data_IF_985101740167
#
_entry.id   IF_985101740167
#
_cell.length_a   1.000
_cell.length_b   1.000
_cell.length_c   1.000
_cell.angle_alpha   90.00
_cell.angle_beta   90.00
_cell.angle_gamma   90.00
#
_symmetry.space_group_name_H-M   'P 1'
#
loop_
_entity.id
_entity.type
_entity.pdbx_description
1 polymer ?
#
# COMPACT_ATOMS: atom_id res chain seq x y z
N UNK A 1 -16.37 -0.36 -9.41
CA UNK A 1 -15.39 0.52 -9.27
C UNK A 1 -13.74 0.00 -8.58
N UNK A 2 -14.09 -0.51 -7.32
CA UNK A 2 -13.00 -0.50 -6.49
C UNK A 2 -13.03 -1.95 -6.05
N UNK A 3 -13.16 -3.01 -6.66
CA UNK A 3 -13.12 -4.06 -7.17
C UNK A 3 -12.01 -4.37 -7.83
N UNK A 4 -11.50 -3.64 -8.88
CA UNK A 4 -10.69 -3.71 -10.04
C UNK A 4 -9.09 -3.20 -9.24
N UNK A 5 -9.29 -2.16 -8.36
CA UNK A 5 -8.35 -1.61 -7.98
C UNK A 5 -7.42 -2.68 -6.65
N UNK A 6 -8.01 -3.63 -6.11
CA UNK A 6 -7.59 -4.43 -5.46
C UNK A 6 -7.25 -5.68 -5.91
N UNK A 7 -7.32 -6.33 -7.20
CA UNK A 7 -6.66 -6.58 -7.99
C UNK A 7 -5.41 -6.56 -9.15
N UNK A 8 -4.98 -4.97 -9.14
CA UNK A 8 -4.56 -4.30 -9.95
C UNK A 8 -3.29 -4.55 -8.70
N UNK A 9 -3.64 -3.92 -7.86
CA UNK A 9 -2.32 -4.09 -6.96
C UNK A 9 -1.29 -5.47 -5.94
N UNK A 10 -2.82 -6.80 -6.58
CA UNK A 10 -2.63 -8.10 -5.93
C UNK A 10 -1.66 -8.57 -6.95
N UNK A 11 -2.25 -8.34 -8.52
CA UNK A 11 -1.43 -8.63 -9.70
C UNK A 11 -0.33 -8.05 -9.81
N UNK A 12 0.22 -7.07 -9.85
CA UNK A 12 1.40 -6.08 -9.60
C UNK A 12 2.67 -6.91 -8.66
N UNK A 13 1.94 -6.94 -7.17
CA UNK A 13 2.33 -7.74 -6.50
C UNK A 13 3.11 -8.78 -6.49
N UNK A 14 1.96 -9.71 -6.82
CA UNK A 14 2.32 -11.11 -7.84
C UNK A 14 3.40 -11.05 -8.82
N UNK A 15 2.95 -10.18 -9.47
CA UNK A 15 4.29 -10.16 -11.01
C UNK A 15 5.77 -9.68 -10.82
N UNK A 16 5.77 -9.04 -9.77
CA UNK A 16 6.88 -8.93 -8.86
C UNK A 16 7.56 -10.36 -8.21
N UNK A 17 6.54 -11.02 -7.93
CA UNK A 17 6.55 -12.81 -7.31
C UNK A 17 6.09 -13.74 -8.10
N UNK A 18 7.04 -13.90 -8.81
CA UNK A 18 6.80 -14.99 -10.17
C UNK A 18 6.60 -16.56 -9.63
N UNK A 19 6.84 -16.44 -8.46
CA UNK A 19 7.06 -18.17 -7.49
C UNK A 19 7.06 -18.01 -6.47
N UNK A 20 6.07 -17.78 -5.25
CA UNK A 20 6.33 -17.22 -3.66
C UNK A 20 4.95 -18.01 -3.02
N UNK A 21 5.33 -18.28 -1.55
CA UNK A 21 4.97 -19.30 -1.09
C UNK A 21 3.22 -18.19 -0.15
N UNK A 22 2.55 -19.36 0.34
CA UNK A 22 1.11 -18.80 0.95
C UNK A 22 1.54 -17.60 1.75
N UNK A 23 2.43 -17.74 2.39
CA UNK A 23 2.67 -16.36 3.22
C UNK A 23 2.92 -15.04 2.19
N UNK A 24 3.48 -15.12 0.95
CA UNK A 24 3.73 -13.72 0.13
C UNK A 24 2.31 -13.41 -0.44
N UNK A 25 1.21 -14.39 -0.38
CA UNK A 25 -0.14 -13.69 -0.34
C UNK A 25 -0.31 -13.03 0.55
N UNK A 26 -0.72 -13.31 2.02
CA UNK A 26 -0.90 -12.77 3.01
C UNK A 26 -0.13 -11.14 2.82
N UNK A 27 0.56 -10.69 2.62
CA UNK A 27 1.41 -9.82 3.04
C UNK A 27 1.00 -8.75 1.62
N UNK A 28 0.45 -9.15 0.12
CA UNK A 28 0.30 -8.55 -0.70
C UNK A 28 -1.02 -8.37 -0.16
N UNK A 29 -1.66 -8.62 0.75
CA UNK A 29 -3.39 -8.04 1.21
C UNK A 29 -2.80 -7.23 1.89
N UNK A 30 -1.77 -7.50 3.13
CA UNK A 30 -1.38 -6.55 3.86
C UNK A 30 -0.96 -4.89 3.24
N UNK A 31 -0.11 -4.87 2.56
CA UNK A 31 0.07 -4.08 0.99
C UNK A 31 -0.93 -2.73 0.62
N UNK A 32 -2.50 -3.65 0.11
CA UNK A 32 -3.42 -3.41 -0.35
C UNK A 32 -4.11 -3.14 0.76
N UNK A 33 -4.00 -3.32 2.26
CA UNK A 33 -4.60 -2.54 3.53
C UNK A 33 -4.19 -1.08 3.74
N UNK A 34 -3.36 -1.42 3.37
CA UNK A 34 -2.01 0.31 3.56
C UNK A 34 -2.79 0.97 2.42
N UNK A 35 -2.94 0.71 1.06
CA UNK A 35 -3.25 2.00 0.12
C UNK A 35 -4.41 1.85 0.48
N UNK A 36 -5.27 1.61 0.88
CA UNK A 36 -7.14 1.75 0.88
C UNK A 36 -6.51 2.84 2.42
N UNK A 37 -6.04 2.21 3.59
CA UNK A 37 -5.79 2.79 4.52
C UNK A 37 -5.21 4.46 4.09
N UNK A 38 -4.42 4.99 2.96
CA UNK A 38 -3.66 6.05 2.90
C UNK A 38 -4.70 6.45 2.29
N UNK A 39 -5.62 6.13 1.28
CA UNK A 39 -6.84 6.94 0.66
C UNK A 39 -8.09 7.29 1.79
N UNK A 40 -7.98 6.49 2.47
CA UNK A 40 -8.98 6.79 3.35
C UNK A 40 -8.64 8.10 4.55
N UNK A 41 -7.40 8.40 4.76
CA UNK A 41 -6.67 9.31 5.88
C UNK A 41 -6.45 10.67 4.85
N UNK A 42 -6.35 10.40 3.52
CA UNK A 42 -5.88 11.66 2.65
C UNK A 42 -6.67 12.04 1.69
N UNK A 43 -7.46 11.26 1.60
CA UNK A 43 -8.31 11.10 -0.02
C UNK A 43 -7.95 11.20 -1.14
N UNK A 44 -6.79 10.97 -1.04
CA UNK A 44 -5.86 10.85 -2.69
C UNK A 44 -5.38 9.33 -2.77
N UNK A 45 -5.19 8.91 -4.05
CA UNK A 45 -4.60 7.63 -4.40
C UNK A 45 -2.79 7.60 -4.30
N UNK A 46 -2.22 6.82 -3.87
CA UNK A 46 -0.63 7.34 -3.26
C UNK A 46 -0.29 7.05 -5.16
N UNK A 47 -0.19 6.04 -5.50
CA UNK A 47 0.03 6.10 -7.10
C UNK A 47 -0.33 7.01 -8.62
N UNK A 48 -1.50 7.31 -7.90
CA UNK A 48 -2.45 8.29 -8.89
C UNK A 48 -3.06 9.29 -8.33
N UNK A 49 -2.37 10.35 -8.37
CA UNK A 49 -2.15 11.69 -7.60
C UNK A 49 -3.66 12.12 -8.69
N UNK A 50 -3.73 11.95 -9.72
CA UNK A 50 -4.45 12.79 -10.67
C UNK A 50 -5.79 12.25 -10.68
N UNK A 51 -5.79 10.47 -10.28
CA UNK A 51 -7.36 10.06 -11.18
C UNK A 51 -7.23 9.54 -12.18
N UNK A 52 -6.26 9.86 -13.34
CA UNK A 52 -6.39 9.77 -14.99
C UNK A 52 -4.77 8.57 -15.62
N UNK A 53 -4.47 8.28 -14.52
CA UNK A 53 -3.46 7.13 -14.48
C UNK A 53 -4.03 6.07 -15.07
N UNK A 54 -3.49 5.25 -16.13
CA UNK A 54 -3.77 4.06 -16.69
C UNK A 54 -3.35 3.06 -15.94
N UNK A 55 -4.10 1.72 -15.72
CA UNK A 55 -3.42 0.65 -14.69
C UNK A 55 -2.07 0.35 -15.31
N UNK A 56 -1.30 0.57 -15.92
CA UNK A 56 -0.49 -0.21 -16.61
C UNK A 56 1.18 1.00 -16.26
N UNK A 57 0.23 1.82 -16.40
CA UNK A 57 1.33 3.42 -15.68
C UNK A 57 1.29 3.62 -14.32
N UNK A 58 0.55 3.07 -13.45
CA UNK A 58 0.33 2.85 -12.35
C UNK A 58 1.47 1.56 -11.35
N UNK A 59 1.22 0.56 -12.72
CA UNK A 59 1.78 -0.76 -11.99
C UNK A 59 3.78 -0.40 -12.23
N UNK A 60 3.73 0.47 -13.68
CA UNK A 60 5.58 1.44 -13.71
C UNK A 60 5.98 1.87 -12.35
N UNK A 61 4.75 2.86 -11.98
CA UNK A 61 5.31 3.73 -10.80
C UNK A 61 5.21 3.05 -9.56
N UNK A 62 4.68 1.86 -9.35
CA UNK A 62 4.74 0.90 -8.14
C UNK A 62 6.40 -0.22 -8.18
N UNK A 63 6.46 -0.25 -9.47
CA UNK A 63 7.94 -1.02 -10.10
C UNK A 63 8.66 -0.13 -9.51
N UNK A 64 8.88 1.38 -10.37
CA UNK A 64 9.99 1.77 -9.87
C UNK A 64 10.13 2.56 -8.67
N UNK A 65 9.01 3.03 -8.17
CA UNK A 65 8.80 3.38 -6.88
C UNK A 65 7.67 2.95 -6.04
N UNK A 66 8.08 1.93 -5.09
CA UNK A 66 6.83 1.71 -4.38
C UNK A 66 6.35 2.38 -3.22
N UNK A 67 7.31 3.08 -2.80
CA UNK A 67 6.90 3.87 -1.35
C UNK A 67 6.14 5.08 -2.11
N UNK A 68 4.66 5.06 -1.15
CA UNK A 68 4.14 6.23 -0.77
C UNK A 68 4.35 7.61 -0.71
N UNK A 69 3.84 8.55 -1.48
CA UNK A 69 4.35 10.19 -0.90
C UNK A 69 3.58 10.40 0.17
N UNK A 70 4.95 10.37 1.18
CA UNK A 70 4.54 11.11 2.50
C UNK A 70 5.22 12.56 2.57
N UNK A 71 4.55 13.28 1.52
CA UNK A 71 5.17 14.60 1.52
C UNK A 71 4.21 15.46 2.77
N UNK A 72 4.85 16.54 3.63
CA UNK A 72 4.06 17.19 4.39
C UNK A 72 2.45 17.81 4.17
N UNK A 73 2.46 18.20 2.52
CA UNK A 73 1.36 18.40 2.56
C UNK A 73 0.25 17.69 2.25
N UNK A 74 0.25 16.20 2.02
CA UNK A 74 -0.57 14.91 1.90
C UNK A 74 -1.02 14.29 3.30
N UNK A 75 0.31 14.28 4.04
CA UNK A 75 0.41 13.26 5.68
C UNK A 75 0.55 14.65 6.71
N UNK A 76 0.14 15.93 6.90
CA UNK A 76 0.86 16.78 7.42
C UNK A 76 -0.08 16.79 8.55
N UNK A 77 -1.68 16.52 8.57
CA UNK A 77 -2.39 16.23 9.21
C UNK A 77 -2.96 15.21 10.33
N UNK A 78 -2.10 14.11 9.51
CA UNK A 78 -1.89 13.05 10.35
C UNK A 78 -1.09 12.52 11.54
N UNK A 79 -1.60 11.88 12.47
CA UNK A 79 -0.64 11.53 14.05
C UNK A 79 0.52 10.90 13.17
N UNK A 80 1.55 11.16 13.92
CA UNK A 80 2.68 10.39 13.71
C UNK A 80 2.57 8.68 13.94
N UNK A 81 1.82 7.98 14.51
CA UNK A 81 1.24 6.84 14.88
C UNK A 81 0.56 6.09 13.36
N UNK A 82 -0.31 7.34 13.20
CA UNK A 82 -1.05 7.07 11.63
C UNK A 82 -0.25 6.53 10.20
N UNK A 83 0.78 7.87 10.59
CA UNK A 83 1.70 7.85 8.94
C UNK A 83 2.77 6.42 9.43
N UNK A 84 3.56 6.10 10.56
CA UNK A 84 3.96 4.74 10.97
C UNK A 84 3.27 3.53 10.61
N UNK A 85 2.13 3.52 10.63
CA UNK A 85 1.34 2.26 10.51
C UNK A 85 0.92 2.04 8.90
N UNK A 86 0.97 2.93 8.19
CA UNK A 86 0.82 3.36 6.89
C UNK A 86 2.53 3.05 6.08
N UNK A 87 3.62 3.36 6.66
CA UNK A 87 4.83 2.31 5.76
C UNK A 87 4.81 1.50 5.98
N UNK A 88 4.46 1.08 7.72
CA UNK A 88 4.91 -0.16 8.17
C UNK A 88 3.82 -1.35 7.17
N UNK A 89 2.90 -1.08 6.45
CA UNK A 89 1.98 -2.09 5.91
C UNK A 89 2.26 -1.60 4.24
N UNK A 90 2.55 -0.36 3.72
CA UNK A 90 3.52 -0.27 2.59
C UNK A 90 4.84 -0.56 2.35
N UNK A 91 5.52 -1.10 3.47
CA UNK A 91 6.97 -1.63 3.19
C UNK A 91 7.29 -2.80 2.21
N UNK A 92 8.11 -2.09 1.20
CA UNK A 92 8.71 -2.62 0.27
C UNK A 92 9.30 -4.09 0.44
N UNK A 93 9.71 -4.43 1.30
CA UNK A 93 10.12 -6.28 1.60
C UNK A 93 9.10 -6.79 2.31
N UNK A 94 8.10 -7.34 1.98
CA UNK A 94 7.51 -8.44 2.42
C UNK A 94 7.84 -9.01 3.71
N UNK A 95 8.80 -9.73 3.60
CA UNK A 95 9.46 -10.32 5.20
C UNK A 95 9.28 -9.13 6.15
N UNK A 96 9.73 -8.00 5.65
CA UNK A 96 9.55 -6.69 7.22
C UNK A 96 7.90 -6.31 7.24
N UNK A 97 7.00 -6.28 6.07
CA UNK A 97 5.94 -6.01 6.30
C UNK A 97 5.08 -6.48 7.12
N UNK A 98 4.59 -5.87 7.87
CA UNK A 98 3.66 -6.08 9.36
C UNK A 98 2.41 -6.63 9.03
N UNK A 99 1.96 -7.61 9.36
CA UNK A 99 1.35 -9.19 9.69
C UNK A 99 -0.10 -8.02 9.84
N UNK A 100 -0.97 -9.22 9.52
CA UNK A 100 -2.52 -8.47 10.30
C UNK A 100 -2.89 -8.53 11.68
N UNK A 101 -1.78 -9.45 12.73
CA UNK A 101 -1.78 -9.78 13.91
C UNK A 101 -1.45 -8.39 14.61
N UNK A 102 0.51 -8.27 13.89
CA UNK A 102 0.68 -7.15 14.82
C UNK A 102 0.12 -5.44 14.66
N UNK A 103 -0.38 -5.28 13.01
CA UNK A 103 -1.48 -4.19 12.71
C UNK A 103 -2.21 -4.08 13.90
N UNK A 104 -3.25 -5.27 14.13
CA UNK A 104 -4.24 -5.04 15.63
C UNK A 104 -3.25 -4.75 16.47
N UNK A 105 -2.39 -4.76 17.21
CA UNK A 105 -1.92 -4.70 18.30
C UNK A 105 -0.73 -3.16 18.21
N UNK A 106 -0.91 -2.21 16.97
CA UNK A 106 -0.42 -0.88 16.44
C UNK A 106 -0.93 -0.17 17.12
N UNK A 107 -0.60 1.11 18.39
CA UNK A 107 -0.81 2.19 18.66
C UNK A 107 -2.04 3.46 18.06
N UNK A 108 -1.81 3.00 16.86
CA UNK A 108 -2.71 3.65 16.02
C UNK A 108 -4.58 3.03 16.21
N UNK A 109 -4.08 1.82 16.03
CA UNK A 109 -5.73 0.76 16.18
C UNK A 109 -6.03 0.71 17.79
#
# INVERSE_FOLDING_TARGET
>A
PYVATGLIYTYVCAQISFSQPLLYRFQMDMWSVGVILYIMLTGVHPFDVKGVSTDDEIADHIRQNPEPPFSRELVGHLSESAGDLILRLMERDPAKRITAYEMLQHPWV
#
